data_IF_380709682914
#
_entry.id   IF_380709682914
#
_cell.length_a   1.000
_cell.length_b   1.000
_cell.length_c   1.000
_cell.angle_alpha   90.00
_cell.angle_beta   90.00
_cell.angle_gamma   90.00
#
_symmetry.space_group_name_H-M   'P 1'
#
loop_
_entity.id
_entity.type
_entity.pdbx_description
1 polymer ?
#
# COMPACT_ATOMS: atom_id res chain seq x y z
N UNK A 1 -25.59 -49.57 -45.70
CA UNK A 1 -24.03 -50.49 -45.88
C UNK A 1 -23.23 -49.47 -44.88
N UNK A 2 -22.55 -49.66 -44.32
CA UNK A 2 -21.49 -49.84 -43.53
C UNK A 2 -20.33 -48.60 -42.96
N UNK A 3 -20.78 -47.50 -41.94
CA UNK A 3 -19.66 -48.00 -41.05
C UNK A 3 -18.31 -47.29 -41.46
N UNK A 4 -17.70 -46.04 -40.55
CA UNK A 4 -16.61 -46.21 -39.36
C UNK A 4 -16.33 -45.32 -39.04
N UNK A 5 -16.71 -44.11 -37.72
CA UNK A 5 -15.87 -44.07 -36.83
C UNK A 5 -14.23 -43.79 -37.07
N UNK A 6 -13.46 -42.62 -36.24
CA UNK A 6 -12.38 -42.82 -35.64
C UNK A 6 -12.28 -41.64 -35.42
N UNK A 7 -11.95 -40.58 -34.18
CA UNK A 7 -11.41 -40.64 -33.35
C UNK A 7 -10.00 -40.27 -33.23
N UNK A 8 -9.46 -38.91 -32.75
CA UNK A 8 -8.71 -38.63 -32.00
C UNK A 8 -7.85 -37.57 -32.28
N UNK A 9 -7.28 -36.60 -31.92
CA UNK A 9 -6.72 -36.63 -30.50
C UNK A 9 -6.01 -34.93 -30.59
N UNK A 10 -5.94 -34.74 -29.18
CA UNK A 10 -5.78 -33.73 -28.20
C UNK A 10 -4.68 -32.65 -28.89
N UNK A 11 -4.49 -31.64 -29.08
CA UNK A 11 -3.14 -30.65 -29.31
C UNK A 11 -3.30 -29.53 -28.38
N UNK A 12 -2.77 -29.65 -27.41
CA UNK A 12 -2.65 -28.52 -26.42
C UNK A 12 -1.74 -27.53 -26.76
N UNK A 13 -1.53 -26.16 -27.46
CA UNK A 13 -0.85 -25.15 -27.90
C UNK A 13 -0.94 -24.08 -26.20
N UNK A 14 -0.20 -24.51 -25.36
CA UNK A 14 0.16 -23.39 -24.68
C UNK A 14 0.68 -22.26 -24.85
N UNK A 15 -0.35 -20.79 -24.59
CA UNK A 15 -0.12 -19.52 -24.70
C UNK A 15 0.78 -19.37 -23.82
N UNK A 16 1.58 -19.13 -23.72
CA UNK A 16 3.08 -18.35 -22.64
C UNK A 16 2.46 -16.85 -23.26
N UNK A 17 1.58 -16.30 -22.22
CA UNK A 17 1.30 -14.57 -22.09
C UNK A 17 2.51 -14.19 -21.13
N UNK A 18 3.59 -13.55 -22.06
CA UNK A 18 3.85 -12.80 -20.95
C UNK A 18 3.78 -11.43 -20.60
N UNK A 19 3.16 -11.41 -19.36
CA UNK A 19 3.28 -10.09 -18.94
C UNK A 19 3.92 -9.70 -18.93
N UNK A 20 3.72 -8.17 -19.43
CA UNK A 20 5.03 -7.10 -19.14
C UNK A 20 4.01 -6.18 -18.03
N UNK A 21 4.97 -6.30 -17.04
CA UNK A 21 4.79 -5.54 -15.94
C UNK A 21 4.82 -4.00 -16.01
N UNK A 22 3.43 -3.14 -16.60
CA UNK A 22 3.64 -2.32 -16.02
C UNK A 22 2.46 -1.94 -15.10
N UNK A 23 2.97 -1.46 -13.91
CA UNK A 23 2.43 -1.71 -12.51
C UNK A 23 1.83 -0.24 -12.56
N UNK A 24 0.24 -0.47 -13.24
CA UNK A 24 -0.80 0.35 -12.88
C UNK A 24 -1.69 -1.02 -11.47
N UNK A 25 -1.56 -0.07 -10.01
CA UNK A 25 -2.17 -1.18 -9.23
C UNK A 25 -3.76 -0.84 -9.73
N UNK A 26 -4.50 -1.64 -10.07
CA UNK A 26 -5.57 -1.22 -10.56
C UNK A 26 -6.75 -1.85 -9.51
N UNK A 27 -7.49 -1.00 -9.08
CA UNK A 27 -8.41 -1.56 -7.72
C UNK A 27 -9.22 -2.78 -7.85
N UNK A 28 -8.86 -4.09 -6.86
CA UNK A 28 -9.38 -4.95 -6.58
C UNK A 28 -10.61 -4.77 -6.52
N UNK A 29 -11.69 -5.06 -7.13
CA UNK A 29 -13.10 -5.12 -6.59
C UNK A 29 -13.14 -6.23 -6.38
N UNK A 30 -13.72 -6.49 -4.76
CA UNK A 30 -14.19 -7.65 -3.87
C UNK A 30 -15.64 -7.62 -4.44
N UNK A 31 -16.11 -8.95 -4.85
CA UNK A 31 -17.28 -9.30 -4.83
C UNK A 31 -17.78 -10.01 -3.65
N UNK A 32 -17.89 -9.45 -2.47
CA UNK A 32 -18.28 -9.75 -1.44
C UNK A 32 -19.78 -10.15 -1.41
N UNK A 33 -19.98 -11.88 -1.37
CA UNK A 33 -21.13 -12.76 -1.15
C UNK A 33 -21.30 -12.27 0.07
N UNK A 34 -22.15 -11.68 0.93
CA UNK A 34 -21.91 -11.95 2.60
C UNK A 34 -23.06 -10.85 2.83
N UNK A 35 -23.79 -11.50 3.76
CA UNK A 35 -24.81 -10.64 4.16
C UNK A 35 -25.21 -8.92 3.77
N UNK A 36 -26.62 -8.52 3.26
CA UNK A 36 -26.45 -6.92 3.17
C UNK A 36 -25.88 -6.45 4.75
N UNK A 37 -25.03 -5.50 4.47
CA UNK A 37 -24.77 -5.12 5.86
C UNK A 37 -25.67 -3.86 6.49
N UNK A 38 -25.77 -3.79 7.66
CA UNK A 38 -26.76 -3.10 8.37
C UNK A 38 -26.94 -1.96 7.18
N UNK A 39 -28.25 -1.36 6.85
CA UNK A 39 -28.34 0.01 6.24
C UNK A 39 -28.07 1.00 7.63
N UNK A 40 -26.24 1.42 7.38
CA UNK A 40 -25.82 2.76 8.03
C UNK A 40 -25.77 3.55 7.60
N UNK A 41 -26.29 4.87 6.76
CA UNK A 41 -26.01 5.78 6.12
C UNK A 41 -24.69 6.37 6.04
N UNK A 42 -23.79 5.90 5.11
CA UNK A 42 -22.37 6.42 4.81
C UNK A 42 -21.98 5.83 3.64
N UNK A 43 -20.84 6.53 3.16
CA UNK A 43 -19.88 5.78 2.69
C UNK A 43 -18.83 5.76 4.23
N UNK A 44 -17.91 4.60 3.97
CA UNK A 44 -17.06 4.03 5.32
C UNK A 44 -15.95 3.98 4.50
N UNK A 45 -14.78 4.77 5.58
CA UNK A 45 -13.60 4.00 4.95
C UNK A 45 -12.84 3.82 6.19
N UNK A 46 -11.65 2.90 5.86
CA UNK A 46 -10.80 1.97 6.94
C UNK A 46 -9.79 1.64 6.63
N UNK A 47 -9.02 1.80 7.48
CA UNK A 47 -7.50 1.50 7.27
C UNK A 47 -6.65 0.38 7.61
N UNK A 48 -6.31 -0.46 7.45
CA UNK A 48 -5.80 -1.60 7.53
C UNK A 48 -4.00 -1.46 7.51
N UNK A 49 -3.44 -1.97 8.05
CA UNK A 49 -1.71 -1.71 8.32
C UNK A 49 -1.45 -3.47 8.82
N UNK A 50 -0.01 -3.82 8.04
CA UNK A 50 0.53 -5.19 8.57
C UNK A 50 1.15 -4.98 10.08
N UNK A 51 1.33 -4.02 10.78
CA UNK A 51 2.11 -3.47 12.10
C UNK A 51 1.62 -2.44 12.39
N UNK A 52 1.59 -2.39 13.95
CA UNK A 52 1.44 -1.10 14.69
C UNK A 52 2.50 -0.46 15.25
N UNK A 53 4.00 -1.39 14.97
CA UNK A 53 5.18 -0.66 15.60
C UNK A 53 6.17 -1.49 14.85
N UNK A 54 7.21 -0.54 13.98
CA UNK A 54 8.15 -0.77 12.99
C UNK A 54 9.26 -0.42 13.67
N UNK A 55 10.77 -1.04 13.60
CA UNK A 55 11.79 -0.98 14.03
C UNK A 55 12.55 -0.72 12.72
N UNK A 56 13.13 0.38 12.11
CA UNK A 56 14.33 1.07 11.72
C UNK A 56 15.37 0.60 11.89
N UNK A 57 16.76 0.27 11.23
CA UNK A 57 17.46 0.01 11.79
C UNK A 57 19.01 1.20 11.16
N UNK A 58 19.26 2.09 11.75
CA UNK A 58 20.38 2.87 11.67
C UNK A 58 21.84 1.96 11.16
N UNK A 59 22.31 2.97 10.05
CA UNK A 59 23.35 2.65 9.26
C UNK A 59 24.57 2.41 10.62
N UNK A 60 25.21 0.99 10.77
CA UNK A 60 26.08 0.97 12.16
C UNK A 60 27.54 0.57 11.32
N UNK A 61 28.78 0.70 11.98
CA UNK A 61 30.11 0.16 11.35
C UNK A 61 29.87 -0.68 12.29
N UNK A 62 30.18 -2.01 12.17
CA UNK A 62 30.16 -3.12 12.89
C UNK A 62 31.70 -3.55 12.73
N UNK A 63 32.74 -3.90 13.68
CA UNK A 63 33.74 -3.79 14.09
C UNK A 63 33.90 -6.03 14.71
N UNK A 64 34.46 -6.57 13.55
CA UNK A 64 34.41 -8.21 14.65
C UNK A 64 35.20 -7.73 15.58
N UNK A 65 34.81 -8.46 17.15
CA UNK A 65 35.92 -8.51 18.19
C UNK A 65 37.37 -9.29 18.04
N UNK A 66 38.51 -8.30 18.41
CA UNK A 66 39.39 -8.60 18.25
C UNK A 66 39.28 -10.16 19.28
N UNK A 67 40.18 -10.94 18.49
CA UNK A 67 40.44 -12.37 19.33
C UNK A 67 41.51 -12.40 20.62
N UNK A 68 42.00 -11.93 21.84
CA UNK A 68 42.89 -11.72 22.79
C UNK A 68 44.04 -11.69 22.76
N UNK A 69 44.52 -12.61 21.59
CA UNK A 69 45.86 -13.05 21.56
C UNK A 69 46.84 -12.93 20.27
N UNK A 70 45.99 -11.95 19.29
CA UNK A 70 46.66 -11.28 17.78
C UNK A 70 47.17 -9.85 18.11
N UNK A 71 48.19 -9.50 18.39
CA UNK A 71 48.94 -8.12 17.81
C UNK A 71 47.84 -6.95 16.97
N UNK A 72 47.75 -5.84 17.20
CA UNK A 72 46.56 -4.93 16.82
C UNK A 72 45.74 -5.78 15.52
N UNK A 73 44.83 -5.61 16.47
CA UNK A 73 43.19 -6.12 15.63
C UNK A 73 43.53 -5.34 14.47
N UNK A 74 43.69 -5.87 13.32
CA UNK A 74 43.72 -5.18 12.03
C UNK A 74 42.37 -5.97 10.94
N UNK A 75 41.21 -6.36 11.62
CA UNK A 75 40.29 -6.57 11.16
C UNK A 75 39.39 -5.69 10.78
N UNK A 76 39.33 -5.27 9.29
CA UNK A 76 38.22 -4.11 9.04
C UNK A 76 37.19 -3.77 9.28
N UNK A 77 36.34 -3.23 10.01
CA UNK A 77 35.17 -2.93 10.36
C UNK A 77 34.13 -2.59 9.22
N UNK A 78 33.04 -3.54 9.12
CA UNK A 78 32.20 -3.01 7.72
C UNK A 78 31.07 -2.11 8.23
N UNK A 79 31.09 -1.28 7.16
CA UNK A 79 29.30 -0.58 7.28
C UNK A 79 28.59 -1.05 6.75
N UNK A 80 27.26 -1.70 7.56
CA UNK A 80 26.03 -2.07 7.45
C UNK A 80 25.45 -0.86 7.18
N UNK A 81 24.53 -1.56 6.33
CA UNK A 81 23.79 -0.54 5.35
C UNK A 81 22.46 -0.02 6.26
N UNK A 82 21.84 1.26 6.51
CA UNK A 82 20.40 1.57 6.88
C UNK A 82 19.63 0.77 5.89
N UNK A 83 18.62 0.44 6.78
CA UNK A 83 17.22 -0.67 6.59
C UNK A 83 16.40 0.06 7.29
N UNK A 84 15.51 1.02 5.98
CA UNK A 84 14.19 1.64 7.01
C UNK A 84 12.69 0.73 6.40
N UNK A 85 12.53 0.54 7.70
CA UNK A 85 10.75 -0.51 7.33
C UNK A 85 10.29 -0.36 6.56
N UNK A 86 9.55 -0.90 6.26
CA UNK A 86 8.31 -0.57 4.97
C UNK A 86 6.98 -1.29 5.83
N UNK A 87 6.06 0.03 5.86
CA UNK A 87 4.96 -0.83 6.33
C UNK A 87 3.84 -0.84 4.79
N UNK A 88 2.56 -1.62 5.16
CA UNK A 88 1.70 -2.11 4.45
C UNK A 88 0.71 -1.75 4.70
N UNK A 89 0.07 -0.99 3.58
CA UNK A 89 -1.30 -0.33 4.04
C UNK A 89 -2.37 -0.72 3.00
N UNK A 90 -4.13 -1.47 3.56
CA UNK A 90 -4.95 -1.53 2.87
C UNK A 90 -5.72 -0.28 3.06
N UNK A 91 -5.77 0.63 2.23
CA UNK A 91 -7.27 1.41 2.63
C UNK A 91 -8.60 0.80 1.93
N UNK A 92 -9.34 1.24 2.59
CA UNK A 92 -10.79 0.05 1.94
C UNK A 92 -11.93 1.30 2.19
N UNK A 93 -12.51 1.36 0.82
CA UNK A 93 -13.79 2.27 0.73
C UNK A 93 -15.25 1.76 0.53
N UNK A 94 -16.13 1.55 1.52
CA UNK A 94 -17.35 0.89 1.41
C UNK A 94 -18.70 1.65 1.28
N UNK A 95 -19.04 1.73 0.17
CA UNK A 95 -20.28 2.23 -0.12
C UNK A 95 -21.29 1.58 0.66
N UNK A 96 -22.05 2.06 1.86
CA UNK A 96 -23.03 1.47 2.60
C UNK A 96 -24.45 2.37 2.24
N UNK A 97 -24.67 3.12 1.69
CA UNK A 97 -26.09 3.63 1.23
C UNK A 97 -26.53 2.85 0.26
N UNK A 98 -27.87 2.70 -0.19
CA UNK A 98 -28.76 1.97 -1.06
C UNK A 98 -28.79 2.70 -2.28
N UNK A 99 -27.63 3.10 -2.58
CA UNK A 99 -27.62 3.95 -4.09
C UNK A 99 -26.42 3.96 -4.46
N UNK A 100 -26.22 4.03 -5.81
CA UNK A 100 -24.78 4.40 -6.05
C UNK A 100 -23.71 5.32 -5.92
N UNK A 101 -22.99 4.87 -6.06
CA UNK A 101 -21.93 6.19 -5.36
C UNK A 101 -20.82 6.40 -6.30
N UNK A 102 -20.98 7.53 -7.19
CA UNK A 102 -19.83 8.21 -8.05
C UNK A 102 -18.71 8.87 -7.52
N UNK A 103 -17.09 8.44 -7.60
CA UNK A 103 -16.31 9.66 -6.58
C UNK A 103 -15.52 9.60 -8.17
N UNK A 104 -15.42 11.14 -8.50
CA UNK A 104 -14.38 11.67 -9.66
C UNK A 104 -13.08 12.15 -8.80
N UNK A 105 -12.43 11.99 -10.13
CA UNK A 105 -10.53 12.46 -9.19
C UNK A 105 -10.30 13.20 -10.54
N UNK A 106 -9.73 14.19 -10.35
CA UNK A 106 -8.57 15.35 -11.34
C UNK A 106 -7.74 14.78 -12.14
N UNK A 107 -7.47 13.77 -11.19
CA UNK A 107 -5.61 13.00 -11.96
C UNK A 107 -6.05 11.33 -11.90
N UNK A 108 -5.56 10.75 -12.44
CA UNK A 108 -4.74 9.45 -12.46
C UNK A 108 -4.69 8.95 -10.52
N UNK A 109 -4.53 9.91 -9.55
CA UNK A 109 -4.18 9.28 -8.23
C UNK A 109 -5.87 9.50 -7.77
N UNK A 110 -6.38 8.33 -7.34
CA UNK A 110 -7.65 8.25 -6.80
C UNK A 110 -8.07 8.05 -5.09
N UNK A 111 -6.05 8.25 -4.31
CA UNK A 111 -6.60 8.27 -3.41
C UNK A 111 -4.83 8.63 -2.76
N UNK A 112 -4.37 9.04 -1.51
CA UNK A 112 -3.22 9.44 -0.66
C UNK A 112 -3.24 8.27 0.16
N UNK A 113 -1.68 8.45 1.09
CA UNK A 113 -1.22 7.96 2.56
C UNK A 113 -0.11 8.73 2.90
N UNK A 114 -0.67 9.48 3.51
CA UNK A 114 0.21 10.30 4.78
C UNK A 114 0.48 10.23 5.95
N UNK A 115 1.68 10.49 6.28
CA UNK A 115 2.63 10.17 7.70
C UNK A 115 2.75 11.41 8.59
N UNK A 116 1.97 11.93 9.32
CA UNK A 116 1.75 13.13 10.23
C UNK A 116 2.34 12.77 11.54
N UNK A 117 3.21 13.87 11.67
CA UNK A 117 3.83 13.66 13.17
C UNK A 117 2.94 14.33 13.78
N UNK A 118 3.36 14.19 15.52
CA UNK A 118 2.66 15.49 16.34
C UNK A 118 2.54 16.22 16.35
N UNK A 119 3.10 17.23 15.28
CA UNK A 119 2.75 18.60 15.31
C UNK A 119 1.73 18.78 14.49
N UNK A 120 1.28 17.97 13.56
CA UNK A 120 0.53 17.81 12.51
C UNK A 120 1.17 18.36 11.53
N UNK A 121 1.98 18.14 10.81
CA UNK A 121 3.06 18.38 9.77
C UNK A 121 3.03 17.01 9.51
N UNK A 122 2.75 16.70 7.56
CA UNK A 122 3.32 15.43 6.77
C UNK A 122 4.36 15.63 6.44
N UNK A 123 4.87 14.40 7.33
CA UNK A 123 6.36 14.24 7.17
C UNK A 123 6.38 12.98 5.69
N UNK A 124 5.91 12.35 5.67
CA UNK A 124 6.17 11.83 4.17
C UNK A 124 4.22 11.61 3.56
N UNK A 125 4.26 11.37 2.07
CA UNK A 125 2.92 10.91 1.38
C UNK A 125 3.43 9.60 0.73
N UNK A 126 2.54 9.02 0.09
CA UNK A 126 2.79 7.86 -0.85
C UNK A 126 2.61 7.88 -1.96
N UNK A 127 2.19 9.42 -2.18
CA UNK A 127 2.34 10.10 -4.08
C UNK A 127 3.81 10.80 -3.99
N UNK A 128 4.41 11.04 -2.69
CA UNK A 128 5.78 11.35 -3.25
C UNK A 128 6.55 11.18 -4.50
N UNK A 129 6.49 9.52 -4.38
CA UNK A 129 7.25 8.51 -5.24
C UNK A 129 6.27 8.30 -6.23
N UNK A 130 6.20 9.24 -6.46
CA UNK A 130 4.91 8.80 -8.06
C UNK A 130 4.26 10.00 -9.01
N UNK A 131 4.72 9.71 -10.32
CA UNK A 131 3.97 10.84 -11.25
C UNK A 131 2.36 10.47 -11.56
N UNK A 132 1.26 10.79 -11.33
CA UNK A 132 0.02 10.28 -12.10
C UNK A 132 -0.76 11.41 -13.42
N UNK A 133 -1.30 10.54 -14.23
CA UNK A 133 -1.47 10.96 -15.47
C UNK A 133 -2.28 12.41 -14.94
N UNK A 134 -2.34 13.23 -16.20
CA UNK A 134 -3.08 14.19 -15.52
C UNK A 134 -5.08 13.98 -16.42
N UNK A 135 -5.34 12.83 -16.41
CA UNK A 135 -6.95 12.90 -16.89
C UNK A 135 -7.73 12.55 -15.90
N UNK A 136 -9.03 13.11 -15.82
CA UNK A 136 -9.64 12.84 -15.29
C UNK A 136 -10.42 11.27 -15.14
N UNK A 137 -10.43 10.69 -13.82
CA UNK A 137 -10.84 9.33 -13.50
C UNK A 137 -11.82 9.42 -12.73
N UNK A 138 -13.24 7.85 -13.06
CA UNK A 138 -14.03 7.49 -11.64
C UNK A 138 -14.06 6.48 -11.53
N UNK A 139 -14.77 6.41 -10.31
CA UNK A 139 -15.51 4.94 -10.23
C UNK A 139 -16.91 5.14 -9.51
N UNK A 140 -17.53 3.87 -9.21
CA UNK A 140 -18.70 4.19 -9.35
C UNK A 140 -18.66 2.73 -8.03
N UNK A 141 -19.21 2.57 -6.80
CA UNK A 141 -19.75 2.21 -6.01
C UNK A 141 -21.05 1.34 -5.71
N UNK A 142 -21.45 0.19 -5.88
CA UNK A 142 -22.64 -0.03 -6.14
C UNK A 142 -23.42 -0.16 -4.51
N UNK A 143 -24.20 -0.57 -4.34
CA UNK A 143 -24.79 -0.60 -2.75
C UNK A 143 -23.45 -1.40 -1.87
N UNK A 144 -23.37 -1.91 -0.67
CA UNK A 144 -22.51 -2.95 -0.55
C UNK A 144 -21.05 -2.81 -1.08
N UNK A 145 -21.04 -2.35 -2.17
CA UNK A 145 -19.33 -2.26 -2.62
C UNK A 145 -18.49 -1.82 -2.09
N UNK A 146 -17.27 -2.78 -1.87
CA UNK A 146 -15.88 -1.86 -1.62
C UNK A 146 -14.86 -1.94 -2.60
N UNK A 147 -14.45 -0.88 -2.73
CA UNK A 147 -12.86 -1.08 -3.12
C UNK A 147 -11.42 -0.81 -1.92
N UNK A 148 -10.72 -1.40 -2.55
CA UNK A 148 -9.62 -1.46 -1.83
C UNK A 148 -8.02 -0.77 -2.04
N UNK A 149 -7.24 0.17 -1.63
CA UNK A 149 -6.18 0.13 -2.08
C UNK A 149 -4.86 -0.43 -1.24
N UNK A 150 -4.01 -0.76 -2.41
CA UNK A 150 -3.12 -1.56 -0.91
C UNK A 150 -2.01 -0.89 -1.84
N UNK A 151 -0.97 0.06 -0.32
CA UNK A 151 0.21 0.96 -0.94
C UNK A 151 1.47 0.33 -0.01
N UNK A 152 2.58 0.63 -0.10
CA UNK A 152 3.91 0.16 0.74
C UNK A 152 4.39 1.61 0.51
N UNK A 153 4.77 2.02 2.06
CA UNK A 153 5.87 3.29 1.96
C UNK A 153 6.91 3.32 2.92
N UNK A 154 8.13 3.45 2.57
CA UNK A 154 9.23 3.29 3.66
C UNK A 154 9.32 4.64 4.91
N UNK A 155 9.25 4.33 5.99
CA UNK A 155 8.80 4.96 6.80
C UNK A 155 10.36 5.56 7.31
N UNK A 156 10.65 6.78 6.30
CA UNK A 156 11.33 7.46 6.01
C UNK A 156 10.71 9.31 5.86
N UNK A 157 11.41 10.08 6.38
CA UNK A 157 10.76 11.65 5.87
C UNK A 157 11.45 12.08 4.34
N UNK A 158 10.87 13.13 3.70
CA UNK A 158 10.96 13.24 2.36
C UNK A 158 12.79 14.09 2.29
N UNK A 159 12.95 13.98 3.16
CA UNK A 159 14.83 13.82 3.26
C UNK A 159 15.08 12.81 3.27
N UNK A 160 14.98 11.21 3.40
CA UNK A 160 15.31 10.20 3.39
C UNK A 160 16.12 10.02 4.80
N UNK A 161 15.45 10.79 5.93
CA UNK A 161 15.45 11.00 7.39
C UNK A 161 14.69 9.32 7.82
N UNK A 162 15.26 8.04 8.29
CA UNK A 162 14.50 7.17 9.07
C UNK A 162 13.72 7.80 10.50
N UNK A 163 11.84 7.56 10.05
CA UNK A 163 11.22 8.11 11.42
C UNK A 163 11.50 7.20 12.90
N UNK A 164 10.92 8.13 13.67
CA UNK A 164 11.26 7.37 15.16
C UNK A 164 10.52 8.30 15.85
N UNK A 165 9.51 7.75 16.22
CA UNK A 165 8.36 8.32 17.54
C UNK A 165 6.97 8.03 17.12
N UNK A 166 5.99 8.22 17.36
CA UNK A 166 4.74 8.09 17.20
C UNK A 166 4.21 8.85 16.24
N UNK A 167 3.86 8.64 15.18
CA UNK A 167 3.14 9.34 13.74
C UNK A 167 1.36 8.67 13.53
N UNK A 168 0.68 9.62 13.15
CA UNK A 168 -0.37 9.41 12.69
C UNK A 168 -0.72 9.07 10.82
N UNK A 169 -1.09 8.12 10.60
CA UNK A 169 -1.31 7.75 9.41
C UNK A 169 -2.74 7.96 9.12
N UNK A 170 -3.09 8.65 7.79
CA UNK A 170 -4.21 9.53 7.01
C UNK A 170 -3.94 8.99 5.86
N UNK A 171 -5.37 7.60 5.65
CA UNK A 171 -5.46 7.97 4.64
C UNK A 171 -6.48 8.04 3.89
N UNK A 172 -6.95 8.93 2.61
CA UNK A 172 -8.00 9.97 1.93
C UNK A 172 -8.31 9.38 0.33
N UNK A 173 -9.27 9.51 -0.35
CA UNK A 173 -9.64 9.27 -1.22
C UNK A 173 -9.36 11.19 -1.82
N UNK A 174 -8.70 11.35 -3.15
CA UNK A 174 -8.21 12.58 -3.61
C UNK A 174 -9.46 12.98 -4.46
N UNK A 175 -10.65 12.75 -4.05
CA UNK A 175 -11.66 13.22 -4.62
C UNK A 175 -11.74 14.77 -5.55
N UNK A 176 -12.00 14.94 -6.69
CA UNK A 176 -12.43 16.69 -6.78
C UNK A 176 -13.86 17.11 -6.42
N UNK A 177 -14.10 18.24 -6.80
CA UNK A 177 -15.29 18.98 -6.36
C UNK A 177 -16.12 18.83 -4.44
N UNK A 178 -17.22 19.66 -4.60
CA UNK A 178 -17.76 19.48 -2.94
C UNK A 178 -18.13 18.19 -2.66
N UNK A 179 -17.89 17.00 -2.93
CA UNK A 179 -17.26 15.84 -2.15
C UNK A 179 -16.98 15.65 -0.81
N UNK A 180 -18.22 14.72 -0.05
CA UNK A 180 -17.84 15.10 1.09
C UNK A 180 -16.07 13.84 1.37
N UNK A 181 -15.10 14.55 1.98
CA UNK A 181 -13.74 13.97 2.59
C UNK A 181 -14.23 12.22 2.89
N UNK A 182 -13.49 11.55 2.13
CA UNK A 182 -13.76 10.16 2.05
C UNK A 182 -12.01 9.12 3.16
N UNK A 183 -12.04 9.58 4.30
CA UNK A 183 -10.84 9.43 4.76
C UNK A 183 -10.77 8.23 5.93
N UNK A 184 -9.32 7.46 6.70
CA UNK A 184 -9.69 7.08 7.62
C UNK A 184 -8.09 7.36 8.23
N UNK A 185 -7.88 6.98 9.86
CA UNK A 185 -6.89 7.38 10.42
C UNK A 185 -6.43 6.43 11.18
N UNK A 186 -4.49 5.88 11.31
CA UNK A 186 -4.49 5.18 12.23
C UNK A 186 -3.16 5.51 12.85
N UNK A 187 -2.73 5.00 14.06
CA UNK A 187 -1.69 5.19 14.61
C UNK A 187 -0.49 4.57 14.37
N UNK A 188 0.79 4.69 14.03
CA UNK A 188 1.63 3.92 14.09
C UNK A 188 3.18 4.16 15.16
N UNK A 189 3.52 3.46 15.83
CA UNK A 189 4.85 3.52 16.42
C UNK A 189 6.48 3.14 15.32
N UNK A 190 7.38 3.98 15.20
CA UNK A 190 8.57 3.89 14.56
C UNK A 190 9.97 4.17 15.91
N UNK A 191 10.43 2.91 15.96
CA UNK A 191 11.64 2.61 16.64
C UNK A 191 12.99 2.66 16.08
N UNK A 192 13.47 2.79 17.20
CA UNK A 192 15.25 2.85 16.08
C UNK A 192 15.60 1.37 17.67
N UNK A 193 16.92 0.73 17.09
CA UNK A 193 17.39 -0.02 18.29
C UNK A 193 18.37 0.42 18.80
N UNK A 194 18.13 0.34 20.45
CA UNK A 194 18.99 0.82 21.11
C UNK A 194 20.48 1.32 21.05
#
# INVERSE_FOLDING_TARGET
MKERNRNSSAGWFGVVLAWLCCGAALPMQVNGQGYPPPVGAGIVASLEMDQAVYTNQPAMVWCPPCVTNVPPCMLPCYLVEQQTAIAQFIFAVTNQFNLPRTFEFSSGQQFDIEIIDQTGLVVAAWSDGYVFPQAQTSFTLDPGQAVMFNAKLALQDRAGKQLNGVYDIHAFLTTSGPQPRVDATRQIAVTLPP
#
